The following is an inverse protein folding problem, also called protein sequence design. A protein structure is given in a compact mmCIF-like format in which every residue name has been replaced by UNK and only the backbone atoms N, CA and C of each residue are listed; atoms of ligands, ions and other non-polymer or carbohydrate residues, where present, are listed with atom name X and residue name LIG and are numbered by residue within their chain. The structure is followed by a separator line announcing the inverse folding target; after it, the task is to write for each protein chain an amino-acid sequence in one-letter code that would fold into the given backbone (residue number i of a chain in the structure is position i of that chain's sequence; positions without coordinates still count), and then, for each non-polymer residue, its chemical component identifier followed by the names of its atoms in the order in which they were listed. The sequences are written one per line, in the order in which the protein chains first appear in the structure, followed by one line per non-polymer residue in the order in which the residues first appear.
data_IF_974112150649
#
_entry.id   IF_974112150649
#
_cell.length_a   1.000
_cell.length_b   1.000
_cell.length_c   1.000
_cell.angle_alpha   90.00
_cell.angle_beta   90.00
_cell.angle_gamma   90.00
#
_symmetry.space_group_name_H-M   'P 1'
#
loop_
_entity.id
_entity.type
_entity.pdbx_description
1 polymer ?
#
# COMPACT_ATOMS: atom_id res chain seq x y z
N UNK A 1 3.51 -44.59 -31.44
CA UNK A 1 3.32 -44.26 -29.53
C UNK A 1 4.52 -42.56 -29.04
N UNK A 2 3.47 -41.81 -28.80
CA UNK A 2 3.79 -40.58 -28.01
C UNK A 2 4.11 -41.01 -26.68
N UNK A 3 5.40 -40.55 -26.14
CA UNK A 3 5.51 -40.37 -24.84
C UNK A 3 5.03 -39.42 -24.09
N UNK A 4 4.31 -39.86 -23.01
CA UNK A 4 3.38 -38.72 -22.05
C UNK A 4 5.25 -37.69 -21.46
N UNK A 5 4.02 -36.81 -21.29
CA UNK A 5 5.15 -35.16 -20.30
C UNK A 5 4.92 -35.71 -19.07
N UNK A 6 6.54 -35.69 -18.54
CA UNK A 6 6.54 -35.44 -17.16
C UNK A 6 5.52 -34.45 -16.48
N UNK A 7 5.06 -34.61 -15.30
CA UNK A 7 4.78 -33.93 -14.37
C UNK A 7 5.58 -33.13 -13.42
N UNK A 8 5.18 -32.07 -13.29
CA UNK A 8 5.77 -31.38 -12.11
C UNK A 8 6.20 -31.80 -11.28
N UNK A 9 5.08 -32.91 -10.56
CA UNK A 9 5.85 -33.51 -9.58
C UNK A 9 6.93 -34.74 -9.34
N UNK A 10 7.21 -35.00 -10.84
CA UNK A 10 8.49 -35.89 -10.72
C UNK A 10 9.75 -35.11 -11.09
N UNK A 11 9.39 -33.82 -11.17
CA UNK A 11 10.76 -33.04 -10.90
C UNK A 11 11.28 -32.30 -9.78
N UNK A 12 10.14 -32.31 -8.78
CA UNK A 12 10.90 -32.17 -7.17
C UNK A 12 10.90 -33.89 -6.72
N UNK A 13 10.66 -34.44 -7.16
CA UNK A 13 11.97 -35.75 -5.98
C UNK A 13 13.22 -36.42 -6.81
N UNK A 14 13.76 -35.27 -7.37
CA UNK A 14 15.41 -35.19 -7.98
C UNK A 14 15.82 -34.50 -6.89
N UNK A 15 15.53 -33.43 -6.30
CA UNK A 15 16.66 -32.37 -5.50
C UNK A 15 16.59 -32.80 -4.25
N UNK A 16 15.81 -34.26 -3.63
CA UNK A 16 16.10 -34.86 -2.60
C UNK A 16 16.49 -36.02 -2.22
N UNK A 17 17.63 -35.82 -2.64
CA UNK A 17 18.52 -37.18 -2.77
C UNK A 17 20.18 -37.00 -2.54
N UNK A 18 20.71 -36.30 -1.50
CA UNK A 18 21.71 -36.02 -0.94
C UNK A 18 21.86 -35.26 0.60
N UNK A 19 21.78 -35.98 1.62
CA UNK A 19 22.43 -36.14 2.87
C UNK A 19 21.63 -37.02 3.96
N UNK A 20 22.56 -38.42 4.00
CA UNK A 20 21.88 -38.56 5.12
C UNK A 20 23.10 -38.67 6.33
N UNK A 21 22.95 -38.62 7.24
CA UNK A 21 23.75 -40.12 8.14
C UNK A 21 22.72 -39.43 9.62
N UNK A 22 22.35 -40.02 10.47
CA UNK A 22 22.03 -40.66 11.75
C UNK A 22 22.15 -39.42 12.92
N UNK A 23 21.25 -39.83 13.56
CA UNK A 23 20.77 -41.16 14.45
C UNK A 23 19.76 -40.72 16.00
N UNK A 24 18.37 -40.90 16.26
CA UNK A 24 17.96 -42.16 16.64
C UNK A 24 17.04 -41.27 18.31
N UNK A 25 16.19 -41.63 18.18
CA UNK A 25 15.48 -42.10 19.97
C UNK A 25 14.70 -41.25 20.60
N UNK A 26 13.08 -41.57 20.60
CA UNK A 26 11.85 -41.45 21.73
C UNK A 26 11.02 -40.33 21.27
N UNK A 27 10.06 -41.44 20.84
CA UNK A 27 8.52 -40.87 21.06
C UNK A 27 8.36 -40.90 23.12
N UNK A 28 7.17 -40.32 23.18
CA UNK A 28 6.45 -40.00 24.66
C UNK A 28 6.87 -38.53 24.84
N UNK A 29 6.06 -37.78 24.72
CA UNK A 29 4.69 -37.64 25.33
C UNK A 29 3.17 -37.26 24.66
N UNK A 30 2.22 -37.92 25.32
CA UNK A 30 0.82 -38.01 24.98
C UNK A 30 -0.18 -36.37 26.29
N UNK A 31 -0.40 -35.99 25.10
CA UNK A 31 -1.90 -35.26 26.47
C UNK A 31 -1.29 -33.52 26.83
N UNK A 32 -1.24 -32.54 26.21
CA UNK A 32 -1.89 -31.53 27.01
C UNK A 32 -2.81 -30.82 26.33
N UNK A 33 -3.82 -30.89 25.50
CA UNK A 33 -4.69 -30.12 24.47
C UNK A 33 -5.14 -29.36 26.07
N UNK A 34 -5.82 -27.95 25.71
CA UNK A 34 -6.29 -26.77 26.79
C UNK A 34 -5.23 -26.19 27.62
N UNK A 35 -4.93 -25.51 27.08
CA UNK A 35 -4.80 -23.53 27.58
C UNK A 35 -3.89 -22.73 26.74
N UNK A 36 -4.57 -22.20 25.53
CA UNK A 36 -4.40 -21.02 25.22
C UNK A 36 -4.83 -19.97 25.69
N UNK A 37 -3.92 -19.32 26.83
CA UNK A 37 -4.76 -17.61 27.11
C UNK A 37 -4.34 -16.74 26.24
N UNK A 38 -5.27 -16.05 26.41
CA UNK A 38 -5.56 -15.03 25.31
C UNK A 38 -4.17 -14.27 25.23
N UNK A 39 -3.58 -14.26 24.21
CA UNK A 39 -1.86 -13.72 23.94
C UNK A 39 -2.26 -12.47 23.52
N UNK A 40 -2.64 -11.51 24.49
CA UNK A 40 -2.20 -10.11 23.37
C UNK A 40 -1.24 -9.75 22.85
N UNK A 41 -1.03 -10.40 21.52
CA UNK A 41 -0.70 -10.05 20.89
C UNK A 41 -0.09 -8.79 20.14
N UNK A 42 0.36 -8.22 20.66
CA UNK A 42 1.15 -6.75 19.91
C UNK A 42 0.98 -7.10 18.80
N UNK A 43 0.44 -5.97 17.45
CA UNK A 43 0.34 -5.88 16.28
C UNK A 43 1.55 -6.40 16.07
N UNK A 44 2.01 -6.78 15.38
CA UNK A 44 3.18 -7.65 15.20
C UNK A 44 4.12 -6.75 13.72
N UNK A 45 2.94 -6.12 12.71
CA UNK A 45 3.38 -5.44 11.81
C UNK A 45 2.38 -3.84 12.12
N UNK A 46 3.50 -3.00 11.21
CA UNK A 46 2.53 -1.70 10.68
C UNK A 46 1.26 -2.02 9.86
N UNK A 47 1.19 -2.97 9.30
CA UNK A 47 -0.18 -2.86 8.18
C UNK A 47 -1.30 -3.90 9.59
N UNK A 48 -1.32 -4.63 9.87
CA UNK A 48 -1.91 -4.64 11.42
C UNK A 48 -2.72 -3.61 11.73
N UNK A 49 -1.77 -2.78 12.20
CA UNK A 49 -2.16 -1.40 12.86
C UNK A 49 -2.91 -0.90 12.13
N UNK A 50 -2.29 -0.32 10.80
CA UNK A 50 -2.90 0.60 9.59
C UNK A 50 -4.24 -0.43 9.63
N UNK A 51 -4.39 -1.51 9.12
CA UNK A 51 -6.21 -2.45 9.02
C UNK A 51 -7.01 -2.30 10.13
N UNK A 52 -6.88 -2.41 11.52
CA UNK A 52 -7.38 -2.07 12.57
C UNK A 52 -8.00 -0.43 12.43
N UNK A 53 -6.74 0.28 12.28
CA UNK A 53 -7.45 2.16 12.49
C UNK A 53 -8.37 1.82 11.11
N UNK A 54 -8.47 1.71 9.84
CA UNK A 54 -9.19 1.76 8.67
C UNK A 54 -10.29 0.76 9.28
N UNK A 55 -10.46 -0.21 9.39
CA UNK A 55 -11.86 -1.17 10.20
C UNK A 55 -12.42 -0.02 10.83
N UNK A 56 -11.68 0.91 11.87
CA UNK A 56 -12.21 1.65 12.74
C UNK A 56 -13.10 2.76 12.24
N UNK A 57 -12.76 2.69 10.59
CA UNK A 57 -13.00 4.14 10.49
C UNK A 57 -14.65 4.03 8.92
N UNK A 58 -14.32 2.56 8.02
CA UNK A 58 -15.11 2.31 6.88
C UNK A 58 -15.55 1.32 7.70
N UNK A 59 -15.48 0.25 8.81
CA UNK A 59 -16.47 -1.01 9.46
C UNK A 59 -15.49 -1.64 9.01
N UNK A 60 -16.58 -2.75 9.77
CA UNK A 60 -16.14 -4.09 9.08
C UNK A 60 -17.22 -5.52 8.38
N UNK A 61 -16.95 -5.94 7.89
CA UNK A 61 -17.54 -7.10 7.54
C UNK A 61 -18.08 -8.39 8.40
N UNK A 62 -19.68 -8.72 7.76
CA UNK A 62 -20.00 -10.20 8.56
C UNK A 62 -18.70 -11.24 8.92
N UNK A 63 -17.37 -11.07 8.48
CA UNK A 63 -16.36 -12.03 8.74
C UNK A 63 -15.52 -11.58 9.52
N UNK A 64 -15.62 -10.54 9.68
CA UNK A 64 -14.36 -9.17 10.98
C UNK A 64 -13.17 -8.95 10.36
N UNK A 65 -13.43 -8.66 8.71
CA UNK A 65 -12.58 -8.31 7.79
C UNK A 65 -12.75 -6.44 7.78
N UNK A 66 -12.11 -5.83 7.30
CA UNK A 66 -12.31 -4.70 6.83
C UNK A 66 -13.11 -4.60 5.43
N UNK A 67 -13.93 -3.55 5.52
CA UNK A 67 -15.12 -3.64 4.40
C UNK A 67 -14.42 -3.33 2.64
N UNK A 68 -14.62 -3.93 2.01
CA UNK A 68 -13.92 -3.87 0.91
C UNK A 68 -14.11 -2.72 -0.28
N UNK A 69 -13.62 -1.45 -1.00
CA UNK A 69 -13.67 -0.48 -1.53
C UNK A 69 -14.21 -0.52 -2.40
N UNK A 70 -15.33 -0.11 -2.17
CA UNK A 70 -16.15 0.77 -3.16
C UNK A 70 -16.52 1.73 -3.01
N UNK A 71 -17.59 2.72 -3.58
CA UNK A 71 -18.03 3.64 -3.60
C UNK A 71 -18.14 4.06 -2.27
N UNK A 72 -19.76 3.56 -1.33
CA UNK A 72 -19.55 4.09 -0.54
C UNK A 72 -18.86 4.02 0.87
N UNK A 73 -18.02 2.90 1.11
CA UNK A 73 -16.66 2.71 1.92
C UNK A 73 -15.78 3.64 1.48
N UNK A 74 -15.21 4.32 0.20
CA UNK A 74 -14.52 5.38 0.00
C UNK A 74 -15.08 6.56 0.66
N UNK A 75 -16.69 6.98 0.38
CA UNK A 75 -17.14 8.03 0.31
C UNK A 75 -17.18 8.65 2.07
N UNK A 76 -17.04 7.12 3.12
CA UNK A 76 -16.62 7.41 4.31
C UNK A 76 -15.38 7.82 4.74
N UNK A 77 -14.54 6.85 3.73
CA UNK A 77 -13.05 7.29 4.20
C UNK A 77 -12.60 8.75 3.52
N UNK A 78 -13.42 9.49 2.83
CA UNK A 78 -12.92 10.27 2.11
C UNK A 78 -13.09 11.78 3.55
N UNK A 79 -14.37 11.69 3.83
CA UNK A 79 -15.01 12.25 5.04
C UNK A 79 -14.16 12.49 5.88
N UNK A 80 -13.67 11.05 6.31
CA UNK A 80 -12.85 10.91 7.25
C UNK A 80 -11.35 11.90 7.09
N UNK A 81 -10.88 11.58 5.84
CA UNK A 81 -9.87 12.41 5.21
C UNK A 81 -10.11 14.12 5.63
N UNK A 82 -10.93 14.19 5.07
CA UNK A 82 -11.36 15.75 5.19
C UNK A 82 -11.54 16.86 6.54
N UNK A 83 -11.79 15.45 7.64
CA UNK A 83 -12.07 16.02 8.92
C UNK A 83 -10.49 16.08 9.55
N UNK A 84 -9.54 15.20 9.12
CA UNK A 84 -8.65 14.60 9.73
C UNK A 84 -7.46 15.00 9.32
N UNK A 85 -7.25 15.71 8.31
CA UNK A 85 -6.04 16.48 7.42
C UNK A 85 -6.48 17.97 7.13
N UNK A 86 -5.55 18.59 8.22
CA UNK A 86 -5.45 20.64 7.94
C UNK A 86 -4.59 20.67 6.37
N UNK A 87 -5.29 21.78 5.46
CA UNK A 87 -5.16 22.44 5.15
C UNK A 87 -4.27 23.57 4.97
N UNK A 88 -3.32 24.43 4.48
CA UNK A 88 -2.71 23.48 3.08
C UNK A 88 -1.67 22.39 3.41
N UNK A 89 -1.58 21.48 3.04
CA UNK A 89 -1.14 20.20 3.23
C UNK A 89 0.08 19.83 2.01
N UNK A 90 1.52 19.27 1.86
CA UNK A 90 2.45 19.43 1.39
C UNK A 90 2.57 18.21 1.38
N UNK A 91 2.05 17.63 0.02
CA UNK A 91 2.86 16.30 -0.70
C UNK A 91 3.38 16.08 -1.30
N UNK A 92 4.68 15.08 -1.57
CA UNK A 92 5.01 14.14 -2.68
C UNK A 92 5.15 12.97 -3.03
N UNK A 93 5.59 12.47 -4.20
CA UNK A 93 5.27 11.46 -4.76
C UNK A 93 5.80 9.67 -3.49
N UNK A 94 5.24 9.19 -3.48
CA UNK A 94 5.34 7.88 -2.56
C UNK A 94 6.81 7.38 -3.06
N UNK A 95 6.57 7.11 -4.68
CA UNK A 95 7.36 6.42 -5.63
C UNK A 95 7.56 7.22 -7.35
N UNK A 96 8.13 6.49 -8.19
CA UNK A 96 7.97 7.21 -9.77
C UNK A 96 6.58 6.96 -10.06
N UNK A 97 5.93 7.90 -10.72
CA UNK A 97 4.86 7.86 -11.28
C UNK A 97 5.02 7.12 -13.29
N UNK A 98 4.04 6.25 -13.34
CA UNK A 98 4.09 5.16 -14.50
C UNK A 98 4.89 5.83 -16.02
N UNK A 99 4.94 7.00 -15.79
CA UNK A 99 5.51 7.94 -16.93
C UNK A 99 7.03 7.51 -16.60
N UNK A 100 7.36 7.89 -15.68
CA UNK A 100 9.04 8.08 -14.89
C UNK A 100 9.73 6.65 -15.19
N UNK A 101 9.03 5.81 -15.04
CA UNK A 101 9.39 4.47 -14.97
C UNK A 101 10.33 4.05 -15.88
N UNK A 102 10.09 4.22 -16.80
CA UNK A 102 10.99 3.76 -18.19
C UNK A 102 12.21 4.64 -18.23
N UNK A 103 12.42 5.99 -17.70
CA UNK A 103 13.47 6.89 -17.51
C UNK A 103 14.60 6.64 -15.88
N UNK A 104 13.65 5.86 -15.04
CA UNK A 104 14.19 5.69 -14.01
C UNK A 104 14.96 4.65 -13.87
N UNK A 105 13.99 3.12 -14.11
CA UNK A 105 14.87 2.42 -14.63
C UNK A 105 16.46 2.07 -15.91
N UNK A 106 16.14 3.22 -16.45
CA UNK A 106 17.57 3.86 -16.92
C UNK A 106 17.77 2.86 -18.32
N UNK A 107 16.46 2.89 -19.13
CA UNK A 107 15.93 2.39 -20.48
C UNK A 107 16.24 4.05 -21.53
N UNK A 108 15.50 4.99 -20.58
CA UNK A 108 15.44 6.42 -20.88
C UNK A 108 16.34 7.23 -21.27
N UNK A 109 16.35 8.66 -21.85
CA UNK A 109 17.26 9.21 -21.83
C UNK A 109 17.53 10.21 -20.89
N UNK A 110 18.08 10.80 -19.82
CA UNK A 110 18.21 11.59 -18.85
C UNK A 110 17.24 12.92 -19.28
N UNK A 111 17.75 13.60 -20.64
CA UNK A 111 17.57 14.73 -20.69
C UNK A 111 16.28 14.58 -21.22
N UNK A 112 15.71 13.99 -22.17
CA UNK A 112 14.18 13.71 -22.25
C UNK A 112 13.44 13.16 -20.81
N UNK A 113 13.48 12.86 -19.83
CA UNK A 113 13.08 13.06 -18.48
C UNK A 113 13.10 14.05 -17.93
N UNK A 114 14.24 15.43 -17.94
CA UNK A 114 14.20 16.50 -17.70
C UNK A 114 13.50 17.28 -18.11
N UNK A 115 13.17 17.39 -19.86
CA UNK A 115 12.08 17.50 -20.67
C UNK A 115 10.61 17.46 -19.73
N UNK A 116 10.46 16.53 -20.19
CA UNK A 116 9.12 15.84 -19.58
C UNK A 116 8.87 16.26 -18.26
N UNK A 117 9.47 16.26 -17.32
CA UNK A 117 9.09 16.68 -15.51
C UNK A 117 8.54 18.15 -15.56
N UNK A 118 9.18 19.39 -16.52
CA UNK A 118 8.13 20.64 -16.88
C UNK A 118 6.83 20.25 -17.15
N UNK A 119 5.98 19.64 -17.59
CA UNK A 119 4.69 19.52 -18.26
C UNK A 119 4.31 18.35 -17.37
N UNK A 120 4.78 17.05 -17.06
CA UNK A 120 4.22 16.38 -16.13
C UNK A 120 4.56 15.82 -14.73
N UNK A 121 3.56 14.90 -13.81
CA UNK A 121 3.72 15.44 -12.97
C UNK A 121 5.12 14.61 -12.37
N UNK A 122 5.82 14.49 -11.29
CA UNK A 122 6.93 13.92 -11.12
C UNK A 122 6.93 13.56 -9.38
N UNK A 123 7.46 12.13 -9.03
CA UNK A 123 7.32 12.44 -7.48
C UNK A 123 8.33 13.33 -6.94
N UNK A 124 9.18 13.41 -7.72
CA UNK A 124 10.24 14.55 -7.33
C UNK A 124 9.86 16.00 -6.88
N UNK A 125 8.53 16.14 -7.41
CA UNK A 125 7.77 17.46 -7.44
C UNK A 125 7.12 17.20 -5.41
N UNK A 126 7.07 18.79 -5.27
CA UNK A 126 6.39 19.26 -4.21
C UNK A 126 4.78 19.67 -4.84
N UNK A 127 3.90 18.81 -4.36
CA UNK A 127 2.39 19.37 -4.07
C UNK A 127 1.93 20.19 -3.30
N UNK A 128 0.97 21.12 -3.02
CA UNK A 128 0.44 21.62 -2.16
C UNK A 128 -1.20 21.21 -2.21
N UNK A 129 -1.83 20.48 -1.81
CA UNK A 129 -3.01 20.25 -1.66
C UNK A 129 -3.79 21.32 -0.74
N UNK A 130 -4.35 22.32 -1.37
CA UNK A 130 -5.36 23.42 -0.79
C UNK A 130 -6.66 23.71 -1.00
N UNK A 131 -7.15 22.99 -1.11
CA UNK A 131 -8.72 22.72 -1.59
C UNK A 131 -9.27 21.02 -1.52
N UNK A 132 -10.20 20.52 -0.95
CA UNK A 132 -10.76 19.18 -1.46
C UNK A 132 -11.63 19.63 -2.43
N UNK A 133 -11.18 19.10 -3.92
CA UNK A 133 -11.78 18.69 -4.75
C UNK A 133 -11.63 17.21 -4.83
N UNK A 134 -13.11 16.46 -4.90
CA UNK A 134 -12.85 15.09 -5.08
C UNK A 134 -13.51 15.14 -6.48
N UNK A 135 -13.22 14.11 -7.18
CA UNK A 135 -14.35 13.17 -8.31
C UNK A 135 -14.47 12.13 -8.22
N UNK A 136 -15.46 10.97 -7.18
CA UNK A 136 -15.38 9.77 -7.13
C UNK A 136 -15.87 9.43 -8.59
N UNK A 137 -14.61 8.74 -9.37
CA UNK A 137 -15.14 8.32 -10.67
C UNK A 137 -16.00 6.84 -10.67
N UNK A 138 -16.27 5.92 -11.68
CA UNK A 138 -16.47 4.68 -12.26
C UNK A 138 -15.02 3.70 -11.28
N UNK A 139 -14.04 4.37 -11.44
CA UNK A 139 -13.28 3.27 -10.27
C UNK A 139 -13.26 4.09 -9.38
N UNK A 140 -12.57 3.25 -8.56
CA UNK A 140 -12.87 3.33 -6.59
C UNK A 140 -11.61 3.99 -6.41
N UNK A 141 -11.33 5.08 -6.83
CA UNK A 141 -9.95 5.98 -6.68
C UNK A 141 -10.06 7.31 -5.99
N UNK A 142 -9.34 7.54 -5.00
CA UNK A 142 -8.93 8.93 -4.32
C UNK A 142 -8.39 10.16 -5.56
N UNK A 143 -9.32 10.72 -6.05
CA UNK A 143 -8.52 11.82 -7.17
C UNK A 143 -8.66 13.05 -6.25
N UNK A 144 -7.21 13.70 -5.66
CA UNK A 144 -7.35 15.52 -5.27
C UNK A 144 -6.74 16.22 -6.43
N UNK A 145 -7.21 17.38 -6.02
CA UNK A 145 -7.15 18.75 -7.01
C UNK A 145 -5.23 19.30 -6.40
N UNK A 146 -4.57 19.35 -6.79
CA UNK A 146 -3.25 20.24 -5.97
C UNK A 146 -2.52 20.74 -7.20
N UNK A 147 -1.88 21.77 -5.90
CA UNK A 147 -0.71 22.75 -6.55
C UNK A 147 0.60 22.72 -7.10
N UNK A 148 1.32 22.10 -8.26
CA UNK A 148 2.54 21.93 -7.63
C UNK A 148 3.23 23.40 -7.26
N UNK A 149 4.21 23.40 -6.37
CA UNK A 149 4.93 24.49 -5.94
C UNK A 149 6.17 25.04 -7.13
N UNK A 150 6.86 24.50 -8.23
CA UNK A 150 7.83 24.86 -9.08
C UNK A 150 6.62 25.85 -10.06
N UNK A 151 5.72 25.57 -10.58
CA UNK A 151 5.36 25.97 -11.43
C UNK A 151 3.23 26.65 -10.98
N UNK A 152 3.02 26.14 -10.42
CA UNK A 152 1.70 27.19 -9.38
C UNK A 152 0.65 26.35 -10.89
N UNK A 153 1.06 24.80 -11.58
CA UNK A 153 -0.02 23.78 -11.94
C UNK A 153 -0.92 23.38 -11.07
N UNK A 154 -2.17 23.56 -11.88
CA UNK A 154 -3.11 22.41 -10.94
C UNK A 154 -3.10 21.45 -11.39
N UNK A 155 -3.07 19.89 -10.73
CA UNK A 155 -2.79 19.04 -11.33
C UNK A 155 -3.88 17.50 -10.48
N UNK A 156 -4.46 16.61 -11.58
CA UNK A 156 -5.38 15.82 -10.49
C UNK A 156 -4.38 14.72 -10.48
N UNK A 157 -4.46 14.11 -9.34
CA UNK A 157 -3.56 13.15 -8.56
C UNK A 157 -3.96 11.91 -8.40
N UNK A 158 -4.23 10.44 -8.24
CA UNK A 158 -4.47 9.21 -7.29
C UNK A 158 -3.44 9.89 -5.99
N UNK A 159 -4.87 9.67 -4.67
CA UNK A 159 -4.15 10.28 -3.44
C UNK A 159 -3.27 8.89 -2.66
N UNK A 160 -3.51 7.73 -3.06
CA UNK A 160 -2.88 6.72 -3.22
C UNK A 160 -1.15 6.41 -3.56
N UNK A 161 -0.93 7.65 -3.99
CA UNK A 161 0.90 7.87 -4.77
C UNK A 161 1.38 8.72 -4.74
N UNK A 162 0.64 9.49 -3.19
CA UNK A 162 1.50 10.63 -2.93
C UNK A 162 1.53 10.20 -1.22
N UNK A 163 2.47 11.12 -0.77
CA UNK A 163 2.63 10.92 0.41
C UNK A 163 3.00 12.86 1.25
N UNK A 164 2.42 12.88 2.43
CA UNK A 164 2.84 14.17 3.52
C UNK A 164 4.42 14.02 3.16
N UNK A 165 4.84 15.37 2.84
CA UNK A 165 6.70 15.93 3.09
C UNK A 165 7.13 15.73 4.38
N UNK A 166 5.78 16.11 5.18
CA UNK A 166 6.15 15.98 6.71
C UNK A 166 5.03 15.55 7.33
N UNK A 167 4.80 14.41 8.17
CA UNK A 167 3.86 13.92 8.63
C UNK A 167 2.87 14.65 9.91
N UNK A 168 3.41 16.01 10.51
CA UNK A 168 3.32 16.48 11.11
C UNK A 168 2.65 18.08 10.58
N UNK A 169 2.70 18.18 8.79
CA UNK A 169 2.11 19.18 8.28
C UNK A 169 1.13 19.24 7.58
N UNK A 170 0.48 17.95 7.70
CA UNK A 170 -0.79 17.58 7.55
C UNK A 170 -2.26 17.60 8.08
N UNK A 171 -1.71 16.93 9.48
CA UNK A 171 -2.25 16.09 10.68
C UNK A 171 -2.94 17.21 11.42
N UNK A 172 -4.22 16.90 11.73
CA UNK A 172 -5.00 17.77 13.39
C UNK A 172 -3.90 17.03 14.19
N UNK A 173 -2.92 17.85 14.85
CA UNK A 173 -2.81 17.42 16.73
C UNK A 173 -3.77 17.29 17.22
N UNK A 174 -4.13 16.26 17.55
CA UNK A 174 -5.39 15.57 18.22
C UNK A 174 -4.64 15.52 20.14
N UNK A 175 -4.42 16.73 20.08
CA UNK A 175 -4.63 17.08 21.79
C UNK A 175 -5.88 16.93 22.34
N UNK A 176 -6.44 15.96 23.02
CA UNK A 176 -6.84 16.16 23.85
C UNK A 176 -7.08 14.69 24.70
#
# INVERSE_FOLDING_TARGET
MPRKPKTFGDLLKQSRKSQSSKSSTSQFIVEKAQSIKETEIAPTSDFEAQEKRIGKIVGLNEEGEVREVKIETLTIYWHYLQENIKLPCLLTGIEDFSWEEYYVIGNGSKKEHERLRKTKPSYLDIYELSEWKSSVQEDPSLIVCVKRQSDRKKLFLILDTLKAVDENSCILSTAQ
#
